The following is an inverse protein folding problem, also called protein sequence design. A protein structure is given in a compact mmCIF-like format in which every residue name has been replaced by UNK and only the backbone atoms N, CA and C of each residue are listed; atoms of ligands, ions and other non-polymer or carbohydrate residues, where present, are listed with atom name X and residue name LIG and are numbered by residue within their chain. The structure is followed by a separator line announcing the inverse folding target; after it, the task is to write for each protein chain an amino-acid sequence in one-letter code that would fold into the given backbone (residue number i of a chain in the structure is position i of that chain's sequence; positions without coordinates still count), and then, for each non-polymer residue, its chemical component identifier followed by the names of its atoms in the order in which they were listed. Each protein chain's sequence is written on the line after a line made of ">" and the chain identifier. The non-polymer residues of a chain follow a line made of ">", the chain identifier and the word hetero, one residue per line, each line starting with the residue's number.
data_IF_304744292240
#
_entry.id   IF_304744292240
#
_cell.length_a   1.000
_cell.length_b   1.000
_cell.length_c   1.000
_cell.angle_alpha   90.00
_cell.angle_beta   90.00
_cell.angle_gamma   90.00
#
_symmetry.space_group_name_H-M   'P 1'
#
loop_
_entity.id
_entity.type
_entity.pdbx_description
1 polymer ?
#
# COMPACT_ATOMS: atom_id res chain seq x y z
N UNK A 1 -1.44 7.04 -12.48
CA UNK A 1 -1.79 7.96 -11.61
C UNK A 1 -2.89 8.58 -13.13
N UNK A 2 -4.14 8.61 -12.84
CA UNK A 2 -5.12 9.56 -13.99
C UNK A 2 -3.76 11.13 -14.56
N UNK A 3 -4.02 11.10 -15.65
CA UNK A 3 -3.19 11.94 -16.40
C UNK A 3 -4.43 13.39 -16.25
N UNK A 4 -3.48 14.45 -15.76
CA UNK A 4 -4.04 15.73 -15.60
C UNK A 4 -4.72 16.50 -16.98
N UNK A 5 -5.41 16.59 -17.47
CA UNK A 5 -6.07 17.55 -18.83
C UNK A 5 -6.57 18.78 -18.69
N UNK A 6 -6.72 19.56 -19.37
CA UNK A 6 -7.80 20.77 -19.41
C UNK A 6 -8.39 20.84 -19.55
N UNK A 7 -9.42 21.16 -19.01
CA UNK A 7 -10.74 20.63 -18.97
C UNK A 7 -12.08 20.89 -20.33
N UNK A 8 -10.79 21.49 -21.15
CA UNK A 8 -11.67 21.71 -22.58
C UNK A 8 -10.60 20.70 -23.81
N UNK A 9 -9.93 20.16 -23.53
CA UNK A 9 -8.88 19.10 -23.98
C UNK A 9 -9.94 18.14 -25.07
N UNK A 10 -10.27 18.30 -26.52
CA UNK A 10 -11.06 17.63 -27.32
C UNK A 10 -10.78 15.73 -27.16
N UNK A 11 -9.49 15.55 -26.80
CA UNK A 11 -8.98 13.93 -26.56
C UNK A 11 -9.49 13.20 -25.15
N UNK A 12 -10.08 14.17 -24.23
CA UNK A 12 -10.75 13.56 -22.87
C UNK A 12 -11.79 12.39 -23.50
N UNK A 13 -12.52 13.06 -24.31
CA UNK A 13 -13.68 11.52 -24.55
C UNK A 13 -12.93 9.89 -25.47
N UNK A 14 -11.61 10.57 -26.01
CA UNK A 14 -10.90 9.85 -26.67
C UNK A 14 -10.60 8.77 -25.19
N UNK A 15 -9.95 9.10 -24.67
CA UNK A 15 -9.14 8.63 -23.59
C UNK A 15 -10.01 8.04 -22.79
N UNK A 16 -11.30 8.44 -22.27
CA UNK A 16 -12.55 7.51 -21.99
C UNK A 16 -13.03 6.64 -22.34
N UNK A 17 -12.90 6.64 -23.81
CA UNK A 17 -13.51 5.72 -24.47
C UNK A 17 -12.41 4.29 -24.81
N UNK A 18 -11.37 4.39 -24.49
CA UNK A 18 -10.21 3.86 -24.18
C UNK A 18 -10.06 3.11 -23.00
N UNK A 19 -10.66 3.12 -21.64
CA UNK A 19 -10.38 3.50 -20.29
C UNK A 19 -9.38 3.67 -20.06
N UNK A 20 -8.61 4.68 -20.36
CA UNK A 20 -8.19 5.64 -19.65
C UNK A 20 -8.29 6.68 -19.00
N UNK A 21 -8.17 6.46 -17.60
CA UNK A 21 -8.69 7.82 -16.53
C UNK A 21 -7.99 8.46 -16.53
N UNK A 22 -8.83 9.67 -17.08
CA UNK A 22 -8.88 11.24 -16.88
C UNK A 22 -9.42 12.11 -16.00
N UNK A 23 -8.86 12.89 -15.59
CA UNK A 23 -9.43 13.78 -14.55
C UNK A 23 -9.07 15.19 -15.11
N UNK A 24 -9.98 16.08 -14.96
CA UNK A 24 -10.33 17.72 -14.97
C UNK A 24 -9.65 18.03 -13.97
N UNK A 25 -8.77 19.53 -14.34
CA UNK A 25 -8.19 20.17 -13.15
C UNK A 25 -8.24 19.94 -11.96
N UNK A 26 -9.70 20.95 -11.69
CA UNK A 26 -10.35 20.66 -10.49
C UNK A 26 -10.34 19.83 -10.03
N UNK A 27 -10.72 18.15 -10.19
CA UNK A 27 -10.68 17.58 -9.30
C UNK A 27 -9.95 17.47 -8.74
N UNK A 28 -8.43 17.28 -9.53
CA UNK A 28 -7.23 17.00 -8.82
C UNK A 28 -6.83 18.01 -7.84
N UNK A 29 -7.36 18.87 -8.04
CA UNK A 29 -6.85 19.75 -6.69
C UNK A 29 -7.81 20.03 -6.02
N UNK A 30 -8.81 19.03 -5.10
CA UNK A 30 -9.35 18.51 -4.41
C UNK A 30 -9.33 17.39 -3.79
N UNK A 31 -8.60 16.63 -4.64
CA UNK A 31 -8.04 15.29 -3.92
C UNK A 31 -7.90 15.33 -2.77
N UNK A 32 -8.21 15.09 -1.53
CA UNK A 32 -8.56 14.84 -0.11
C UNK A 32 -7.47 13.33 -0.15
N UNK A 33 -6.41 12.74 -0.90
CA UNK A 33 -6.65 11.52 -0.61
C UNK A 33 -5.30 11.12 0.35
N UNK A 34 -6.29 10.61 1.10
CA UNK A 34 -5.80 9.97 2.46
C UNK A 34 -4.33 8.78 2.08
N UNK A 35 -3.77 8.74 2.85
CA UNK A 35 -2.71 7.35 2.91
C UNK A 35 -3.94 6.01 3.18
N UNK A 36 -3.58 4.59 2.49
CA UNK A 36 -3.95 3.56 2.53
C UNK A 36 -3.23 2.56 4.13
N UNK A 37 -3.76 2.15 4.76
CA UNK A 37 -3.05 1.42 5.51
C UNK A 37 -3.42 0.00 5.61
N UNK A 38 -2.11 -0.53 5.20
CA UNK A 38 -2.59 -2.17 4.68
C UNK A 38 -1.37 -2.71 6.10
N UNK A 39 -1.73 -3.55 6.91
CA UNK A 39 -1.35 -4.40 7.81
C UNK A 39 -0.82 -5.75 6.50
N UNK A 40 0.32 -6.59 6.79
CA UNK A 40 0.73 -7.76 6.36
C UNK A 40 1.30 -8.78 7.41
N UNK A 41 0.48 -9.92 7.12
CA UNK A 41 0.77 -11.01 7.96
C UNK A 41 1.91 -11.85 7.22
N UNK A 42 3.61 -11.42 7.58
CA UNK A 42 4.15 -12.25 6.63
C UNK A 42 4.13 -13.76 7.76
N UNK A 43 4.19 -14.68 7.20
CA UNK A 43 3.93 -15.91 7.29
C UNK A 43 5.08 -16.72 6.82
N UNK A 44 6.40 -16.24 5.74
CA UNK A 44 6.83 -16.77 4.88
C UNK A 44 8.93 -16.89 5.86
N UNK A 45 9.51 -17.86 5.94
CA UNK A 45 10.60 -18.09 6.74
C UNK A 45 11.81 -17.10 6.24
N UNK A 46 11.85 -16.75 5.04
CA UNK A 46 13.04 -15.41 4.34
C UNK A 46 12.16 -14.17 5.10
N UNK A 47 11.83 -13.60 6.09
CA UNK A 47 11.18 -12.46 6.53
C UNK A 47 11.61 -11.22 5.41
N UNK A 48 12.82 -10.81 5.62
CA UNK A 48 13.28 -9.67 4.93
C UNK A 48 12.96 -9.68 3.34
N UNK A 49 13.22 -10.84 2.72
CA UNK A 49 13.17 -11.10 1.36
C UNK A 49 11.61 -10.82 0.75
N UNK A 50 10.89 -11.45 1.53
CA UNK A 50 9.56 -11.75 1.76
C UNK A 50 8.64 -9.84 1.91
N UNK A 51 8.97 -9.17 2.67
CA UNK A 51 9.27 -7.49 3.04
C UNK A 51 9.34 -6.89 1.90
N UNK A 52 10.96 -7.43 0.84
CA UNK A 52 11.33 -6.52 0.23
C UNK A 52 10.66 -6.63 -1.37
N UNK A 53 9.62 -8.25 -1.45
CA UNK A 53 8.64 -8.22 -2.72
C UNK A 53 8.22 -7.46 -2.83
N UNK A 54 7.02 -7.42 -1.83
CA UNK A 54 5.37 -7.05 -1.32
C UNK A 54 5.74 -5.35 -1.39
N UNK A 55 6.99 -4.59 -0.41
CA UNK A 55 7.11 -3.43 -0.60
C UNK A 55 7.57 -2.87 -2.03
N UNK A 56 7.74 -3.77 -3.15
CA UNK A 56 8.52 -3.48 -3.72
C UNK A 56 6.70 -3.17 -5.25
N UNK A 57 6.45 -4.24 -4.70
CA UNK A 57 4.83 -4.11 -5.78
C UNK A 57 4.00 -3.41 -5.34
N UNK A 58 3.89 -3.13 -3.94
CA UNK A 58 2.82 -1.54 -3.23
C UNK A 58 3.93 -0.41 -3.89
N UNK A 59 4.74 -0.02 -4.20
CA UNK A 59 5.65 1.01 -4.16
C UNK A 59 5.05 1.21 -6.37
N UNK A 60 4.30 0.35 -6.21
CA UNK A 60 4.37 0.73 -7.92
C UNK A 60 2.75 1.30 -8.44
N UNK A 61 2.37 2.00 -7.03
CA UNK A 61 0.85 2.51 -7.23
C UNK A 61 1.03 4.24 -6.74
N UNK A 62 0.35 4.85 -7.64
CA UNK A 62 0.10 6.41 -6.70
C UNK A 62 -0.19 6.96 -5.65
N UNK A 63 -0.54 5.98 -5.09
CA UNK A 63 -1.34 5.99 -3.68
C UNK A 63 -0.19 6.07 -2.34
N UNK A 64 -0.34 6.74 -1.71
CA UNK A 64 0.34 6.27 -0.63
C UNK A 64 -0.15 5.89 0.69
N UNK A 65 0.98 4.44 0.55
CA UNK A 65 0.90 3.53 1.21
C UNK A 65 1.70 3.11 2.66
N UNK A 66 0.59 2.92 3.47
CA UNK A 66 1.30 2.38 5.26
C UNK A 66 1.61 1.36 5.20
N UNK A 67 2.64 0.61 5.81
CA UNK A 67 2.34 -0.96 5.87
C UNK A 67 2.97 -1.32 7.00
N UNK A 68 2.44 -1.96 7.20
CA UNK A 68 2.60 -2.53 9.00
C UNK A 68 2.94 -3.85 8.71
N UNK A 69 3.71 -4.77 9.15
CA UNK A 69 4.07 -6.02 9.59
C UNK A 69 4.00 -7.08 10.67
N UNK A 70 2.97 -7.83 10.72
CA UNK A 70 2.35 -8.25 11.82
C UNK A 70 2.98 -9.73 11.26
N UNK A 71 3.26 -10.37 12.56
CA UNK A 71 4.03 -12.06 12.94
C UNK A 71 2.68 -13.00 13.90
N UNK A 72 2.55 -14.22 13.62
CA UNK A 72 2.09 -14.87 14.97
C UNK A 72 2.68 -14.95 16.31
N UNK A 73 2.55 -14.78 17.39
CA UNK A 73 2.93 -14.42 18.78
C UNK A 73 3.66 -15.96 18.96
N UNK A 74 3.14 -16.88 18.59
CA UNK A 74 3.67 -18.26 18.58
C UNK A 74 4.95 -18.80 18.18
N UNK A 75 5.24 -18.01 17.03
CA UNK A 75 6.52 -18.56 16.22
C UNK A 75 7.38 -17.63 16.10
N UNK A 76 8.53 -18.09 16.57
CA UNK A 76 10.16 -18.27 16.56
C UNK A 76 10.70 -18.26 15.37
N UNK A 77 11.02 -17.01 14.49
CA UNK A 77 11.93 -17.44 13.46
C UNK A 77 13.04 -17.92 13.72
N UNK A 78 14.11 -18.98 12.86
CA UNK A 78 14.99 -19.34 12.76
C UNK A 78 15.93 -18.66 11.96
N UNK A 79 15.73 -17.67 11.01
CA UNK A 79 16.63 -17.17 10.15
C UNK A 79 16.72 -15.40 10.04
N UNK A 80 15.95 -15.15 10.98
CA UNK A 80 16.07 -13.84 11.76
C UNK A 80 16.11 -13.20 12.79
N UNK A 81 17.01 -12.48 12.80
CA UNK A 81 17.33 -11.48 14.46
C UNK A 81 16.16 -11.06 15.05
N UNK A 82 15.85 -11.22 15.84
CA UNK A 82 15.01 -11.18 17.17
C UNK A 82 14.92 -9.61 17.12
N UNK A 83 16.24 -9.04 17.34
CA UNK A 83 15.65 -7.24 16.96
C UNK A 83 15.46 -6.84 15.87
N UNK A 84 15.14 -7.42 14.60
CA UNK A 84 14.83 -7.49 13.35
C UNK A 84 12.78 -7.32 13.73
N UNK A 85 12.44 -8.19 14.29
CA UNK A 85 11.24 -8.09 14.65
C UNK A 85 10.86 -7.42 15.69
N UNK A 86 11.40 -7.48 16.87
CA UNK A 86 10.85 -6.72 18.20
C UNK A 86 11.16 -5.13 17.60
N UNK A 87 11.97 -4.80 16.29
CA UNK A 87 11.84 -3.43 15.86
C UNK A 87 10.12 -2.71 14.72
N UNK A 88 10.52 -4.13 13.43
CA UNK A 88 9.33 -3.99 12.74
C UNK A 88 8.13 -4.86 12.63
N UNK A 89 8.00 -5.80 13.62
CA UNK A 89 6.57 -6.20 13.44
C UNK A 89 6.04 -6.07 14.85
N UNK A 90 5.11 -6.53 14.89
CA UNK A 90 3.73 -6.34 15.77
C UNK A 90 3.07 -7.42 15.44
N UNK A 91 2.43 -7.92 17.11
CA UNK A 91 1.66 -9.11 17.02
C UNK A 91 0.11 -8.90 17.07
N UNK A 92 -1.32 -9.56 16.65
CA UNK A 92 -2.32 -9.12 16.45
C UNK A 92 -3.16 -8.74 18.00
N UNK A 93 -2.44 -9.09 18.78
CA UNK A 93 -3.44 -8.38 20.31
C UNK A 93 -2.52 -7.03 20.14
N UNK A 94 -1.82 -6.27 19.23
CA UNK A 94 -1.36 -4.93 19.19
C UNK A 94 -2.12 -3.98 18.36
N UNK A 95 -3.19 -4.50 17.13
CA UNK A 95 -3.47 -4.24 16.03
C UNK A 95 -4.51 -4.24 15.80
N UNK A 96 -5.38 -5.50 16.67
CA UNK A 96 -6.96 -5.94 16.76
C UNK A 96 -7.90 -5.11 16.85
N UNK A 97 -7.56 -3.65 17.36
CA UNK A 97 -8.18 -2.32 17.69
C UNK A 97 -8.19 -1.33 16.23
N UNK A 98 -7.48 -1.36 16.02
CA UNK A 98 -7.14 -0.55 14.46
C UNK A 98 -7.69 -1.21 12.90
N UNK A 99 -8.15 -0.41 12.22
CA UNK A 99 -8.35 -0.42 11.12
C UNK A 99 -7.55 -0.13 9.95
N UNK A 100 -7.66 -1.36 8.94
CA UNK A 100 -6.78 -1.07 7.72
C UNK A 100 -7.68 -1.42 6.45
N UNK A 101 -7.20 -0.78 5.23
CA UNK A 101 -7.74 -0.81 4.45
C UNK A 101 -7.40 -2.12 3.17
N UNK A 102 -6.44 -2.86 4.20
CA UNK A 102 -6.13 -4.71 3.36
C UNK A 102 -5.00 -5.11 4.07
N UNK A 103 -5.45 -6.45 3.90
CA UNK A 103 -4.25 -7.29 5.39
C UNK A 103 -3.36 -8.30 4.11
#
# INVERSE_FOLDING_TARGET
>A
MPIKIHDSLPAQKILEDENIFVMTEFRAMHQDIRPLHVLILNLMPTKIETETQFLRKLSNSPLQVEVEFMQTESYKPRHVEESHLDTFYTVFDEVKDKKYDGL
#
